data_IF_950698183589
#
_entry.id   IF_950698183589
#
_cell.length_a   1.000
_cell.length_b   1.000
_cell.length_c   1.000
_cell.angle_alpha   90.00
_cell.angle_beta   90.00
_cell.angle_gamma   90.00
#
_symmetry.space_group_name_H-M   'P 1'
#
loop_
_entity.id
_entity.type
_entity.pdbx_description
1 polymer ?
#
# COMPACT_ATOMS: atom_id res chain seq x y z
N UNK A 1 7.97 11.81 -16.25
CA UNK A 1 7.20 10.85 -14.88
C UNK A 1 8.05 9.52 -14.66
N UNK A 2 7.97 8.88 -13.73
CA UNK A 2 8.56 7.41 -13.70
C UNK A 2 7.29 6.98 -12.74
N UNK A 3 6.97 5.59 -12.79
CA UNK A 3 6.25 4.81 -12.37
C UNK A 3 7.28 3.61 -11.29
N UNK A 4 6.50 3.18 -10.18
CA UNK A 4 7.18 2.60 -9.34
C UNK A 4 6.66 1.48 -8.66
N UNK A 5 6.40 0.31 -8.87
CA UNK A 5 5.82 -0.46 -8.10
C UNK A 5 6.57 -0.70 -6.93
N UNK A 6 5.43 -0.46 -5.95
CA UNK A 6 6.45 -0.72 -4.50
C UNK A 6 5.83 -2.05 -3.62
N UNK A 7 4.98 -2.22 -4.20
CA UNK A 7 4.58 -3.90 -4.15
C UNK A 7 3.25 -4.12 -4.80
N UNK A 8 3.42 -5.67 -5.20
CA UNK A 8 2.71 -6.11 -6.55
C UNK A 8 2.58 -7.48 -6.14
N UNK A 9 1.70 -8.29 -7.13
CA UNK A 9 1.66 -9.81 -6.87
C UNK A 9 3.48 -10.38 -7.45
N UNK A 10 4.10 -9.95 -8.41
CA UNK A 10 5.36 -10.54 -8.99
C UNK A 10 6.39 -9.97 -7.77
N UNK A 11 6.37 -9.07 -6.98
CA UNK A 11 6.92 -8.65 -5.49
C UNK A 11 7.12 -9.22 -5.00
N UNK A 12 5.89 -10.22 -4.75
CA UNK A 12 5.90 -11.18 -3.26
C UNK A 12 4.35 -10.34 -2.64
N UNK A 13 3.81 -9.91 -2.96
CA UNK A 13 2.35 -9.35 -2.29
C UNK A 13 1.14 -9.92 -2.69
N UNK A 14 0.24 -9.30 -2.19
CA UNK A 14 -1.09 -9.62 -2.74
C UNK A 14 -2.08 -8.46 -3.32
N UNK A 15 -1.27 -7.47 -2.71
CA UNK A 15 -1.78 -5.82 -2.78
C UNK A 15 -1.20 -5.30 -3.69
N UNK A 16 -1.49 -4.15 -4.33
CA UNK A 16 -0.45 -3.02 -4.99
C UNK A 16 -0.49 -1.75 -4.43
N UNK A 17 0.69 -1.12 -4.15
CA UNK A 17 0.88 0.17 -4.19
C UNK A 17 1.92 0.51 -4.97
N UNK A 18 1.90 1.73 -5.84
CA UNK A 18 2.26 2.02 -6.52
C UNK A 18 2.98 3.41 -6.57
N UNK A 19 3.84 3.87 -6.48
CA UNK A 19 4.71 5.59 -6.00
C UNK A 19 4.47 6.40 -8.29
N UNK A 20 4.21 7.14 -7.92
CA UNK A 20 4.13 8.00 -9.20
C UNK A 20 4.73 9.03 -9.35
N UNK A 21 6.01 9.38 -9.77
CA UNK A 21 6.86 10.95 -9.74
C UNK A 21 6.80 11.69 -10.83
N UNK A 22 5.81 13.17 -10.76
CA UNK A 22 6.49 13.92 -11.80
C UNK A 22 6.94 14.68 -11.08
N UNK A 23 7.16 15.70 -12.65
CA UNK A 23 8.15 16.96 -11.79
C UNK A 23 7.45 17.86 -10.74
N UNK A 24 6.58 18.08 -10.85
CA UNK A 24 5.47 18.84 -9.64
C UNK A 24 4.76 18.04 -8.63
N UNK A 25 4.55 16.67 -8.71
CA UNK A 25 3.60 16.07 -7.94
C UNK A 25 4.28 14.79 -7.65
N UNK A 26 3.93 13.96 -6.60
CA UNK A 26 4.60 12.83 -5.97
C UNK A 26 3.21 12.13 -5.39
N UNK A 27 3.04 11.09 -6.27
CA UNK A 27 1.38 10.40 -5.83
C UNK A 27 1.70 9.17 -4.99
N UNK A 28 1.37 8.37 -4.27
CA UNK A 28 1.21 7.48 -3.74
C UNK A 28 -0.28 6.63 -3.35
N UNK A 29 -0.07 5.84 -4.76
CA UNK A 29 -1.26 5.38 -4.65
C UNK A 29 -1.42 3.80 -3.78
N UNK A 30 -2.31 3.68 -2.99
CA UNK A 30 -3.04 2.49 -1.95
C UNK A 30 -1.66 1.96 -1.25
N UNK A 31 -1.42 3.04 -0.18
CA UNK A 31 -0.24 2.44 0.35
C UNK A 31 -0.09 1.31 1.17
N UNK A 32 -0.67 0.73 1.27
CA UNK A 32 -0.52 -0.66 2.28
C UNK A 32 -0.20 -2.19 1.57
N UNK A 33 0.58 -2.98 2.05
CA UNK A 33 1.05 -4.75 1.79
C UNK A 33 0.23 -5.38 2.34
N UNK A 34 -0.03 -6.44 1.61
CA UNK A 34 -0.99 -7.65 2.33
C UNK A 34 -0.16 -9.06 1.75
N UNK A 35 -0.32 -10.25 2.15
CA UNK A 35 -0.23 -11.47 1.55
C UNK A 35 -1.36 -12.09 1.92
N UNK A 36 -1.60 -13.07 0.82
CA UNK A 36 -3.07 -13.90 0.85
C UNK A 36 -2.42 -14.89 2.38
N UNK A 37 -3.98 -14.98 2.98
CA UNK A 37 -3.88 -15.62 4.07
C UNK A 37 -3.60 -17.28 3.83
N UNK A 38 -3.75 -17.71 2.76
CA UNK A 38 -3.70 -19.62 2.69
C UNK A 38 -3.10 -18.94 0.86
N UNK A 39 -2.18 -20.20 0.33
CA UNK A 39 -2.03 -20.40 -0.86
C UNK A 39 -1.85 -21.85 -1.11
N UNK A 40 -2.71 -22.27 -1.89
CA UNK A 40 -2.64 -23.83 -1.79
C UNK A 40 -2.81 -24.61 -0.17
N UNK A 41 -3.66 -24.19 0.59
CA UNK A 41 -3.68 -24.57 2.05
C UNK A 41 -3.14 -24.15 3.27
N UNK A 42 -1.43 -23.58 2.71
CA UNK A 42 -0.61 -23.39 3.44
C UNK A 42 -0.88 -21.73 3.85
N UNK A 43 -0.14 -21.42 4.84
CA UNK A 43 -0.11 -20.22 5.49
C UNK A 43 0.97 -19.52 5.06
N UNK A 44 1.63 -18.03 5.14
CA UNK A 44 2.76 -17.66 4.40
C UNK A 44 3.57 -18.27 5.19
N UNK A 45 4.73 -18.35 4.47
CA UNK A 45 6.15 -18.89 4.56
C UNK A 45 6.58 -18.00 5.18
N UNK A 46 7.81 -17.96 6.25
CA UNK A 46 8.66 -16.51 6.88
C UNK A 46 9.31 -16.21 6.37
N UNK A 47 9.76 -17.04 5.51
CA UNK A 47 9.89 -15.49 4.19
C UNK A 47 9.16 -14.44 2.77
N UNK A 48 8.24 -15.12 2.86
CA UNK A 48 6.90 -14.28 2.35
C UNK A 48 6.55 -12.91 3.55
N UNK A 49 6.80 -13.30 4.66
CA UNK A 49 6.35 -12.30 5.99
C UNK A 49 7.54 -11.24 5.93
N UNK A 50 8.58 -12.09 6.04
CA UNK A 50 9.94 -10.92 5.99
C UNK A 50 10.17 -10.35 4.71
N UNK A 51 9.42 -10.47 3.51
CA UNK A 51 9.25 -10.00 1.95
C UNK A 51 8.52 -8.82 2.14
N UNK A 52 7.18 -9.06 3.13
CA UNK A 52 5.80 -7.73 3.08
C UNK A 52 6.35 -7.12 4.00
N UNK A 53 7.40 -7.43 5.09
CA UNK A 53 7.70 -6.44 5.64
C UNK A 53 8.73 -5.25 5.37
N UNK A 54 9.77 -5.83 4.67
CA UNK A 54 10.37 -5.04 3.46
C UNK A 54 9.69 -4.01 2.77
N UNK A 55 8.57 -4.79 2.03
CA UNK A 55 7.96 -3.92 1.27
C UNK A 55 7.11 -2.81 2.05
N UNK A 56 6.57 -3.00 3.06
CA UNK A 56 6.00 -2.38 3.81
C UNK A 56 7.01 -1.37 4.20
N UNK A 57 8.27 -0.90 4.61
CA UNK A 57 9.28 -0.09 4.81
C UNK A 57 9.75 0.50 3.57
N UNK A 58 10.24 -0.02 2.60
CA UNK A 58 9.68 0.88 1.42
C UNK A 58 8.62 1.95 0.63
N UNK A 59 7.08 1.75 1.46
CA UNK A 59 5.93 1.78 0.69
C UNK A 59 6.03 3.13 1.95
N UNK A 60 6.66 3.10 3.18
CA UNK A 60 6.66 4.29 4.35
C UNK A 60 7.71 4.61 4.18
N UNK A 61 9.25 4.41 3.47
CA UNK A 61 9.58 5.32 2.79
C UNK A 61 8.96 6.66 1.88
N UNK A 62 8.65 6.16 0.74
CA UNK A 62 7.96 6.48 -0.32
C UNK A 62 7.25 7.56 0.01
N UNK A 63 6.36 7.39 1.39
CA UNK A 63 5.13 8.10 1.83
C UNK A 63 5.83 9.32 2.63
N UNK A 64 7.08 9.07 3.15
CA UNK A 64 7.43 10.65 3.43
C UNK A 64 7.86 11.75 2.23
N UNK A 65 8.23 11.48 1.27
CA UNK A 65 8.27 12.18 -0.13
C UNK A 65 7.28 12.41 -1.19
N UNK A 66 6.42 11.30 -0.94
CA UNK A 66 5.09 11.79 -1.44
C UNK A 66 4.17 12.89 -1.07
N UNK A 67 3.65 13.95 -1.89
CA UNK A 67 2.31 14.95 -1.74
C UNK A 67 1.19 14.65 -1.66
N UNK A 68 0.63 13.73 -2.58
CA UNK A 68 -0.67 12.73 -2.15
C UNK A 68 -0.74 11.47 -1.95
N UNK A 69 -1.46 11.25 -1.08
CA UNK A 69 -2.07 9.56 -0.97
C UNK A 69 -3.24 9.43 -1.19
N UNK A 70 -3.31 8.68 -1.92
CA UNK A 70 -4.78 7.70 -2.57
C UNK A 70 -5.11 6.67 -1.80
N UNK A 71 -6.17 6.11 -1.72
CA UNK A 71 -7.26 4.91 -1.16
C UNK A 71 -7.91 4.94 -1.99
N UNK A 72 -8.07 3.81 -3.30
CA UNK A 72 -9.07 3.08 -4.01
C UNK A 72 -10.24 2.39 -3.80
N UNK A 73 -10.38 1.83 -2.44
CA UNK A 73 -11.47 1.27 -1.47
C UNK A 73 -10.53 1.13 0.03
N UNK A 74 -11.49 0.91 0.73
CA UNK A 74 -11.74 0.43 2.21
C UNK A 74 -11.21 -1.17 2.39
N UNK A 75 -10.13 -1.58 1.81
CA UNK A 75 -9.49 -2.77 2.26
C UNK A 75 -8.83 -2.58 3.01
N UNK A 76 -8.21 -3.47 4.00
CA UNK A 76 -6.20 -3.62 4.51
C UNK A 76 -5.22 -3.68 3.45
N UNK A 77 -5.60 -4.02 2.72
CA UNK A 77 -4.70 -3.97 1.41
C UNK A 77 -4.33 -2.73 0.68
N UNK A 78 -5.00 -1.63 0.47
CA UNK A 78 -4.92 -0.82 -0.07
C UNK A 78 -4.66 0.19 0.86
N UNK A 79 -4.84 0.34 2.48
CA UNK A 79 -4.50 1.05 3.42
C UNK A 79 -3.95 0.32 5.02
N UNK A 80 -3.34 0.71 5.45
CA UNK A 80 -2.56 0.43 6.67
C UNK A 80 -3.69 0.58 8.02
N UNK A 81 -4.35 0.08 8.47
CA UNK A 81 -5.13 1.46 9.52
C UNK A 81 -4.40 1.10 10.91
N UNK A 82 -2.89 0.70 11.09
CA UNK A 82 -2.06 0.64 12.00
C UNK A 82 -1.10 2.10 11.82
N UNK A 83 -0.81 2.18 10.37
CA UNK A 83 -0.15 3.13 10.25
C UNK A 83 -0.57 4.55 9.71
N UNK A 84 -1.87 5.05 10.41
CA UNK A 84 -2.77 6.35 9.93
C UNK A 84 -1.59 7.63 9.65
N UNK A 85 -0.60 7.78 10.36
CA UNK A 85 0.07 8.21 10.56
C UNK A 85 1.21 8.88 9.07
N UNK A 86 0.85 8.11 8.42
CA UNK A 86 1.53 7.80 6.57
C UNK A 86 0.75 9.24 5.98
N UNK A 87 -0.63 9.76 6.11
CA UNK A 87 -0.82 10.45 5.95
C UNK A 87 -0.77 11.66 6.07
N UNK A 88 -0.06 12.28 7.23
CA UNK A 88 0.01 13.34 7.96
C UNK A 88 0.43 14.15 7.24
N UNK A 89 0.00 15.85 7.57
CA UNK A 89 0.31 16.81 6.71
C UNK A 89 0.68 16.47 4.71
N UNK A 90 -0.36 15.45 4.55
CA UNK A 90 -0.37 14.98 2.95
C UNK A 90 -1.89 15.08 2.68
N UNK A 91 -1.97 15.60 1.34
CA UNK A 91 -3.45 15.64 0.40
C UNK A 91 -3.60 14.05 -0.01
N UNK A 92 -4.98 14.09 1.19
CA UNK A 92 -5.35 12.51 0.68
C UNK A 92 -6.70 12.59 -0.31
N UNK A 93 -6.43 11.70 -1.06
CA UNK A 93 -7.82 11.32 -2.49
C UNK A 93 -8.27 9.44 -1.40
N UNK A 94 -9.62 9.93 -1.06
CA UNK A 94 -10.13 8.59 -0.41
C UNK A 94 -11.54 8.26 -1.37
N UNK A 95 -11.71 7.43 -1.58
CA UNK A 95 -12.53 6.91 -2.36
C UNK A 95 -13.64 6.09 -1.34
N UNK A 96 -15.00 6.74 -1.39
CA UNK A 96 -15.62 6.51 -0.52
C UNK A 96 -15.92 6.07 0.86
N UNK A 97 -15.04 6.64 1.87
CA UNK A 97 -14.76 6.32 2.88
C UNK A 97 -16.35 6.02 4.14
N UNK A 98 -17.32 6.12 3.61
CA UNK A 98 -18.58 5.67 4.16
C UNK A 98 -19.34 4.58 3.90
N UNK A 99 -18.88 4.31 2.82
CA UNK A 99 -19.92 2.46 2.61
C UNK A 99 -19.02 2.11 1.83
N UNK A 100 -19.41 0.20 1.40
CA UNK A 100 -18.23 -0.43 1.29
C UNK A 100 -17.08 -0.63 1.83
N UNK A 101 -16.90 -0.23 3.44
CA UNK A 101 -15.92 -0.19 3.60
C UNK A 101 -15.63 -2.23 4.32
N UNK A 102 -14.85 -3.32 3.61
CA UNK A 102 -14.42 -4.57 3.71
C UNK A 102 -13.52 -4.67 4.65
N UNK A 103 -13.72 -5.07 5.83
CA UNK A 103 -12.74 -5.34 6.68
C UNK A 103 -11.24 -6.44 6.92
N UNK A 104 -11.95 -7.17 5.53
CA UNK A 104 -11.31 -8.59 5.05
C UNK A 104 -10.55 -8.17 4.28
#
# INVERSE_FOLDING_TARGET
MKITPLAADSLGARSMATLVETPDVTVLIDPSVRLGPYRYDLRPHPTEKARQKELWQGIRAAAKDANVLTVSHYHYDHHNPDAPSIFRGKLAFLKDGKFHINRS
#
